data_IF_392516026388
#
_entry.id   IF_392516026388
#
_cell.length_a   1.000
_cell.length_b   1.000
_cell.length_c   1.000
_cell.angle_alpha   90.00
_cell.angle_beta   90.00
_cell.angle_gamma   90.00
#
_symmetry.space_group_name_H-M   'P 1'
#
loop_
_entity.id
_entity.type
_entity.pdbx_description
1 polymer ?
#
# COMPACT_ATOMS: atom_id res chain seq x y z
N UNK A 1 7.03 -12.22 -2.93
CA UNK A 1 8.02 -11.44 -2.22
C UNK A 1 7.40 -10.08 -2.36
N UNK A 2 7.39 -9.37 -1.58
CA UNK A 2 6.45 -7.83 -1.41
C UNK A 2 7.05 -7.23 -2.76
N UNK A 3 8.39 -6.90 -2.88
CA UNK A 3 9.45 -6.45 -3.69
C UNK A 3 8.56 -6.63 -5.36
N UNK A 4 8.36 -8.02 -5.72
CA UNK A 4 8.08 -8.42 -6.52
C UNK A 4 6.44 -8.55 -7.04
N UNK A 5 5.94 -8.60 -5.88
CA UNK A 5 4.50 -8.57 -5.91
C UNK A 5 4.05 -6.81 -6.39
N UNK A 6 4.54 -6.02 -5.81
CA UNK A 6 4.39 -4.43 -5.57
C UNK A 6 5.03 -3.87 -7.56
N UNK A 7 6.08 -4.85 -7.56
CA UNK A 7 6.34 -4.44 -8.98
C UNK A 7 5.69 -4.78 -10.44
N UNK A 8 4.97 -5.91 -10.34
CA UNK A 8 3.77 -6.25 -10.97
C UNK A 8 2.66 -5.54 -10.14
N UNK A 9 2.19 -5.23 -9.75
CA UNK A 9 1.16 -4.43 -9.38
C UNK A 9 1.25 -2.92 -10.15
N UNK A 10 2.32 -2.47 -9.79
CA UNK A 10 2.25 -0.74 -9.84
C UNK A 10 2.51 -0.74 -11.70
N UNK A 11 3.34 -1.55 -12.21
CA UNK A 11 3.97 -1.77 -13.69
C UNK A 11 5.38 -0.77 -13.49
N UNK A 12 5.87 -0.52 -12.19
CA UNK A 12 6.97 0.46 -11.95
C UNK A 12 7.80 -0.24 -10.85
N UNK A 13 9.29 -0.01 -11.26
CA UNK A 13 10.26 -0.25 -10.33
C UNK A 13 10.38 0.85 -9.27
N UNK A 14 10.03 0.23 -7.59
CA UNK A 14 10.17 1.14 -6.62
C UNK A 14 11.02 2.06 -6.54
N UNK A 15 11.05 3.18 -5.77
CA UNK A 15 12.47 4.47 -5.94
C UNK A 15 13.43 3.01 -4.02
N UNK A 16 14.63 3.43 -4.11
CA UNK A 16 15.65 2.93 -3.11
C UNK A 16 15.39 4.03 -2.35
N UNK A 17 15.42 3.54 -1.11
CA UNK A 17 15.18 4.37 0.34
C UNK A 17 16.49 4.20 1.28
N UNK A 18 17.48 4.93 0.41
CA UNK A 18 18.80 4.81 1.06
C UNK A 18 18.98 3.33 1.52
N UNK A 19 19.88 2.37 2.50
CA UNK A 19 19.71 1.42 2.95
C UNK A 19 19.40 0.36 3.60
N UNK A 20 18.10 0.71 3.46
CA UNK A 20 16.78 0.24 4.67
C UNK A 20 15.96 -0.42 3.71
N UNK A 21 15.00 0.16 2.33
CA UNK A 21 14.27 -0.67 1.63
C UNK A 21 13.81 0.16 0.35
N UNK A 22 12.97 -0.02 0.15
CA UNK A 22 12.42 0.76 -1.21
C UNK A 22 10.85 1.73 -0.73
N UNK A 23 10.58 2.51 -1.53
CA UNK A 23 9.18 2.93 -1.54
C UNK A 23 8.70 3.38 -3.19
N UNK A 24 7.22 3.26 -2.59
CA UNK A 24 6.49 3.76 -4.15
C UNK A 24 6.10 5.52 -3.35
N UNK A 25 6.01 6.36 -3.79
CA UNK A 25 5.13 7.56 -3.87
C UNK A 25 3.91 7.54 -4.82
N UNK A 26 2.49 7.49 -4.31
CA UNK A 26 1.19 7.19 -4.82
C UNK A 26 0.64 8.66 -4.58
N UNK A 27 0.05 9.66 -6.09
CA UNK A 27 -0.26 10.35 -5.52
C UNK A 27 -1.71 10.50 -6.41
N UNK A 28 -2.65 10.96 -5.66
CA UNK A 28 -4.46 11.21 -6.16
C UNK A 28 -4.16 13.26 -7.44
N UNK A 29 -4.30 12.84 -8.68
CA UNK A 29 -5.01 13.64 -9.43
C UNK A 29 -5.80 13.28 -10.15
N UNK A 30 -7.18 14.68 -10.36
CA UNK A 30 -8.00 14.36 -10.88
C UNK A 30 -8.82 12.77 -11.10
N UNK A 31 -8.86 12.53 -9.88
CA UNK A 31 -9.54 11.08 -9.47
C UNK A 31 -9.05 9.38 -9.87
N UNK A 32 -7.85 9.94 -10.51
CA UNK A 32 -6.80 8.74 -11.30
C UNK A 32 -5.44 9.03 -10.11
N UNK A 33 -4.87 7.45 -9.89
CA UNK A 33 -3.55 7.80 -9.23
C UNK A 33 -2.25 7.74 -10.25
N UNK A 34 -1.27 8.29 -10.10
CA UNK A 34 -0.16 8.09 -10.41
C UNK A 34 1.52 7.49 -9.35
N UNK A 35 2.46 7.22 -9.88
CA UNK A 35 3.28 6.59 -9.02
C UNK A 35 4.47 7.74 -9.15
N UNK A 36 4.59 8.48 -8.23
CA UNK A 36 5.98 10.04 -8.34
C UNK A 36 6.88 10.07 -7.69
N UNK A 37 7.91 10.84 -7.89
CA UNK A 37 9.05 10.62 -7.21
C UNK A 37 9.04 11.14 -6.00
N UNK A 38 7.97 12.22 -5.72
CA UNK A 38 8.29 12.93 -4.68
C UNK A 38 6.57 12.86 -4.07
N UNK A 39 6.43 13.35 -2.73
CA UNK A 39 5.26 13.51 -1.86
C UNK A 39 4.47 15.01 -2.34
N UNK A 40 3.24 14.79 -3.09
CA UNK A 40 2.62 16.46 -3.65
C UNK A 40 2.45 17.35 -2.39
N UNK A 41 2.63 18.84 -2.73
CA UNK A 41 2.61 19.62 -2.10
C UNK A 41 1.39 20.16 -2.16
N UNK A 42 0.22 19.57 -3.09
CA UNK A 42 -0.90 20.11 -3.79
C UNK A 42 -2.05 19.10 -3.42
N UNK A 43 -1.72 17.82 -3.52
CA UNK A 43 -2.73 16.50 -3.67
C UNK A 43 -2.32 15.94 -2.40
N UNK A 44 -3.74 15.09 -1.99
CA UNK A 44 -3.38 13.94 -1.44
C UNK A 44 -2.29 12.88 -2.24
N UNK A 45 -1.41 12.13 -0.99
CA UNK A 45 -0.51 11.25 -1.66
C UNK A 45 0.09 10.18 -0.56
N UNK A 46 0.12 8.64 -1.11
CA UNK A 46 0.68 8.06 0.05
C UNK A 46 2.31 7.18 -0.38
N UNK A 47 2.94 7.54 0.80
CA UNK A 47 4.34 7.11 0.72
C UNK A 47 3.89 5.47 1.09
N UNK A 48 4.39 4.57 0.65
CA UNK A 48 4.58 3.09 1.06
C UNK A 48 5.77 2.77 0.43
N UNK A 49 6.32 2.87 1.71
CA UNK A 49 7.75 1.91 1.70
C UNK A 49 7.59 0.57 2.58
N UNK A 50 9.02 -0.38 2.02
CA UNK A 50 8.67 -1.88 2.31
C UNK A 50 10.41 -2.18 2.32
N UNK A 51 10.42 -3.15 2.74
CA UNK A 51 11.75 -4.21 2.89
C UNK A 51 12.09 -5.17 2.79
N UNK A 52 13.65 -5.76 2.93
CA UNK A 52 13.38 -7.36 3.04
C UNK A 52 13.24 -8.30 3.50
N UNK A 53 12.26 -7.72 4.16
CA UNK A 53 11.58 -8.54 5.56
C UNK A 53 10.23 -8.15 5.49
N UNK A 54 9.84 -7.71 4.42
CA UNK A 54 8.23 -7.59 4.50
C UNK A 54 7.82 -6.62 4.85
N UNK A 55 8.59 -6.10 5.91
CA UNK A 55 8.14 -4.71 7.19
C UNK A 55 7.45 -3.61 5.72
N UNK A 56 6.44 -3.07 6.59
CA UNK A 56 5.83 -2.26 5.33
C UNK A 56 5.92 -0.87 6.32
N UNK A 57 6.09 0.10 5.75
CA UNK A 57 5.49 1.56 6.34
C UNK A 57 4.61 2.44 5.49
N UNK A 58 3.39 2.42 5.92
CA UNK A 58 2.20 3.54 4.83
C UNK A 58 1.99 4.59 5.52
N UNK A 59 2.02 6.02 4.62
CA UNK A 59 2.10 7.01 5.21
C UNK A 59 1.03 7.75 4.31
N UNK A 60 0.22 8.25 5.13
CA UNK A 60 -1.05 9.08 4.02
C UNK A 60 -0.56 10.44 4.33
N UNK A 61 -0.15 11.34 3.13
CA UNK A 61 -0.03 12.87 3.32
C UNK A 61 -1.44 13.63 2.47
N UNK A 62 -1.43 15.01 3.42
CA UNK A 62 -1.94 16.01 2.41
C UNK A 62 -0.71 17.04 2.63
N UNK A 63 -0.71 17.62 1.37
CA UNK A 63 -0.37 18.66 1.25
C UNK A 63 1.25 18.66 1.72
N UNK A 64 1.97 17.67 1.36
CA UNK A 64 3.22 16.94 2.14
C UNK A 64 3.22 17.01 3.59
N UNK A 65 1.98 17.28 4.46
CA UNK A 65 2.00 17.27 5.84
C UNK A 65 1.05 15.72 6.06
N UNK A 66 2.08 14.79 6.75
CA UNK A 66 1.39 13.51 7.13
C UNK A 66 0.61 13.87 8.25
N UNK A 67 -0.79 12.37 7.69
CA UNK A 67 -2.16 13.02 8.64
C UNK A 67 -1.69 11.55 9.19
N UNK A 68 -1.70 10.51 8.54
CA UNK A 68 -1.37 9.19 9.42
C UNK A 68 -0.39 8.10 8.61
N UNK A 69 -0.12 7.50 9.70
CA UNK A 69 1.70 6.72 9.53
C UNK A 69 1.32 5.26 10.25
N UNK A 70 1.52 4.52 9.48
CA UNK A 70 1.02 2.80 9.82
C UNK A 70 2.26 2.21 9.72
N UNK A 71 3.05 1.59 10.48
CA UNK A 71 4.58 1.07 10.44
C UNK A 71 4.53 -0.35 11.34
N UNK A 72 5.98 -0.74 10.68
CA UNK A 72 6.37 -2.16 11.58
C UNK A 72 5.39 -2.80 11.37
N UNK A 73 4.83 -3.16 10.37
CA UNK A 73 3.93 -4.23 10.03
C UNK A 73 4.39 -5.12 9.16
N UNK A 74 4.97 -6.29 9.32
CA UNK A 74 4.88 -7.60 8.43
C UNK A 74 4.18 -8.39 7.92
N UNK A 75 4.05 -8.06 6.59
CA UNK A 75 2.93 -8.62 5.78
C UNK A 75 3.12 -10.36 5.28
N UNK A 76 2.10 -10.97 5.76
CA UNK A 76 1.66 -12.38 4.75
C UNK A 76 1.68 -12.54 3.27
N UNK A 77 0.95 -11.43 2.88
CA UNK A 77 0.38 -11.47 1.78
C UNK A 77 -0.09 -10.30 1.04
N UNK A 78 0.10 -10.52 -0.16
CA UNK A 78 -0.51 -8.91 -0.69
C UNK A 78 -1.38 -9.47 -1.87
N UNK A 79 -2.93 -8.68 -1.81
CA UNK A 79 -3.79 -9.22 -2.57
C UNK A 79 -4.51 -7.56 -3.37
N UNK A 80 -4.32 -8.08 -4.79
CA UNK A 80 -4.74 -6.99 -5.38
C UNK A 80 -6.74 -7.07 -5.59
N UNK A 81 -7.35 -5.87 -5.46
CA UNK A 81 -8.99 -5.97 -5.74
C UNK A 81 -9.21 -6.43 -6.90
N UNK A 82 -10.14 -7.21 -6.95
CA UNK A 82 -10.92 -7.53 -8.72
C UNK A 82 -11.26 -6.22 -9.71
N UNK A 83 -11.31 -5.20 -8.83
CA UNK A 83 -11.61 -3.99 -9.89
C UNK A 83 -10.41 -3.18 -9.79
N UNK A 84 -9.15 -3.30 -9.17
CA UNK A 84 -7.86 -2.85 -9.08
C UNK A 84 -8.37 -0.87 -8.27
N UNK A 85 -9.41 -1.10 -7.49
CA UNK A 85 -10.31 -0.13 -6.60
C UNK A 85 -8.95 0.45 -5.24
N UNK A 86 -8.15 -1.05 -4.80
CA UNK A 86 -6.94 -1.13 -3.77
C UNK A 86 -6.57 -2.26 -3.73
N UNK A 87 -5.57 -2.29 -2.55
CA UNK A 87 -4.11 -3.38 -2.70
C UNK A 87 -4.58 -3.71 -1.22
N UNK A 88 -4.63 -5.14 -0.88
CA UNK A 88 -5.11 -5.35 0.52
C UNK A 88 -3.66 -5.88 0.88
N UNK A 89 -3.18 -5.49 2.14
CA UNK A 89 -1.96 -6.31 3.13
C UNK A 89 -2.45 -7.03 4.15
N UNK A 90 -2.31 -8.07 3.82
CA UNK A 90 -2.72 -9.07 5.19
C UNK A 90 -1.57 -9.08 6.31
N UNK A 91 -1.62 -9.04 7.33
CA UNK A 91 -0.80 -9.05 8.41
C UNK A 91 -0.34 -10.55 8.67
N UNK A 92 1.10 -10.68 8.85
CA UNK A 92 1.60 -12.22 9.31
C UNK A 92 0.90 -12.64 10.54
N UNK A 93 1.19 -11.51 12.00
CA UNK A 93 1.07 -12.12 13.28
C UNK A 93 -0.57 -12.13 13.62
N UNK A 94 -1.69 -11.01 12.54
CA UNK A 94 -2.87 -10.96 12.53
C UNK A 94 -3.73 -11.08 11.64
N UNK A 95 -3.47 -12.53 11.11
CA UNK A 95 -4.21 -12.90 10.06
C UNK A 95 -5.50 -12.82 9.24
N UNK A 96 -6.64 -12.45 10.24
CA UNK A 96 -8.24 -11.89 10.66
C UNK A 96 -7.52 -10.50 10.04
N UNK A 97 -6.78 -9.89 10.23
CA UNK A 97 -6.95 -8.21 9.81
C UNK A 97 -5.97 -8.20 8.40
N UNK A 98 -6.42 -6.91 7.76
CA UNK A 98 -5.50 -6.58 7.09
C UNK A 98 -5.28 -4.93 6.70
N UNK A 99 -4.39 -4.50 6.03
CA UNK A 99 -4.84 -3.04 6.02
C UNK A 99 -4.83 -2.58 4.38
N UNK A 100 -5.82 -2.19 3.30
CA UNK A 100 -6.19 -1.59 2.89
C UNK A 100 -5.86 -0.51 2.24
N UNK A 101 -4.87 -0.30 1.11
CA UNK A 101 -4.71 0.89 0.86
C UNK A 101 -5.59 1.12 -0.32
N UNK A 102 -6.65 1.98 -1.02
CA UNK A 102 -7.59 2.25 -1.94
C UNK A 102 -6.85 3.26 -2.99
N UNK A 103 -7.03 2.90 -3.62
CA UNK A 103 -6.38 3.86 -5.13
C UNK A 103 -7.69 4.21 -5.38
N UNK A 104 -8.95 3.53 -5.74
CA UNK A 104 -10.12 4.83 -6.25
C UNK A 104 -11.42 4.69 -5.22
N UNK A 105 -12.24 5.42 -5.35
CA UNK A 105 -12.25 6.63 -6.28
C UNK A 105 -11.26 8.21 -5.49
N UNK A 106 -10.53 7.70 -4.33
CA UNK A 106 -9.62 8.57 -3.82
C UNK A 106 -8.76 7.71 -2.96
N UNK A 107 -7.70 8.26 -2.43
CA UNK A 107 -6.64 7.75 -1.45
C UNK A 107 -7.22 7.68 -0.24
N UNK A 108 -6.77 6.35 0.05
CA UNK A 108 -7.31 6.29 1.22
C UNK A 108 -6.52 4.86 2.35
N UNK A 109 -6.39 5.28 3.49
CA UNK A 109 -5.44 3.87 4.52
C UNK A 109 -6.91 3.51 5.44
N UNK A 110 -7.22 1.98 4.92
CA UNK A 110 -8.26 2.10 6.09
C UNK A 110 -7.54 0.39 6.83
N UNK A 111 -8.11 -0.20 7.50
CA UNK A 111 -7.86 -1.29 9.05
C UNK A 111 -9.28 -1.59 8.74
N UNK A 112 -8.77 -3.28 8.20
CA UNK A 112 -10.59 -4.17 8.09
C UNK A 112 -10.26 -5.60 8.49
N UNK A 113 -11.40 -6.31 8.83
CA UNK A 113 -11.05 -7.62 8.51
C UNK A 113 -10.76 -8.19 7.72
N UNK A 114 -10.06 -9.14 7.63
CA UNK A 114 -9.70 -9.93 6.29
C UNK A 114 -9.97 -11.49 6.63
N UNK A 115 -10.99 -12.02 5.18
CA UNK A 115 -11.87 -12.95 5.11
C UNK A 115 -11.27 -13.95 4.36
N UNK A 116 -10.40 -14.52 3.83
CA UNK A 116 -10.83 -15.60 2.96
C UNK A 116 -12.16 -15.91 2.56
N UNK A 117 -12.67 -15.88 1.56
CA UNK A 117 -13.91 -16.46 1.18
C UNK A 117 -13.41 -18.03 0.83
N UNK A 118 -13.49 -18.88 1.16
CA UNK A 118 -13.25 -20.68 1.19
C UNK A 118 -14.22 -21.09 -0.01
N UNK A 119 -13.63 -20.86 -0.72
CA UNK A 119 -14.38 -21.38 -2.09
C UNK A 119 -14.97 -22.69 -1.86
N UNK A 120 -14.29 -23.91 -1.38
CA UNK A 120 -14.71 -24.91 -0.31
C UNK A 120 -15.09 -25.33 0.23
N UNK A 121 -15.97 -23.88 1.49
CA UNK A 121 -16.35 -24.25 3.01
C UNK A 121 -17.33 -24.92 2.44
N UNK A 122 -17.85 -26.32 2.14
CA UNK A 122 -18.92 -27.16 2.12
C UNK A 122 -20.62 -26.84 3.54
#
# INVERSE_FOLDING_TARGET
>A
MLYEDLMSLFQAAPMEDGKNGWKYVIQEEDGKYSIVNSVSTEHMSVELFFNEYDELRITLYKEDQPITTIQRIVILKTELEEDEEGIQFVLERMPSRMIRLQLKPFLAVEMGLYWEVCEDCE
#
